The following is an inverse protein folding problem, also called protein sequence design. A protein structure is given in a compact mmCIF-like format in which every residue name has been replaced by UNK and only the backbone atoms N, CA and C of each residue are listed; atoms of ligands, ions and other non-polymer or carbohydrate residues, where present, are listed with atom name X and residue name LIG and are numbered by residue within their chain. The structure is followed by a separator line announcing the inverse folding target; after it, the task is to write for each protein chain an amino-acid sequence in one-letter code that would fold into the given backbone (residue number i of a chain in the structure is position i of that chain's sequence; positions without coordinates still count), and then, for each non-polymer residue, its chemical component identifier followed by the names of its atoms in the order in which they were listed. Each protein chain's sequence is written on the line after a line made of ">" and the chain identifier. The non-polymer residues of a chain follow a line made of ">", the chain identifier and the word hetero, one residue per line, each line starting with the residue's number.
data_IF_403358084159
#
_entry.id   IF_403358084159
#
_cell.length_a   1.000
_cell.length_b   1.000
_cell.length_c   1.000
_cell.angle_alpha   90.00
_cell.angle_beta   90.00
_cell.angle_gamma   90.00
#
_symmetry.space_group_name_H-M   'P 1'
#
loop_
_entity.id
_entity.type
_entity.pdbx_description
1 polymer ?
#
# COMPACT_ATOMS: atom_id res chain seq x y z
N UNK A 1 -0.92 12.82 13.42
CA UNK A 1 -1.10 14.05 12.53
C UNK A 1 -0.74 13.82 10.63
N UNK A 2 -1.76 14.28 9.86
CA UNK A 2 -1.18 13.95 8.48
C UNK A 2 -1.59 15.58 8.13
N UNK A 3 0.01 15.73 6.69
CA UNK A 3 0.37 16.67 6.55
C UNK A 3 -0.48 17.33 5.18
N UNK A 4 -1.42 17.83 4.53
CA UNK A 4 -1.98 18.10 3.85
C UNK A 4 -1.58 19.48 2.80
N UNK A 5 -1.67 18.77 1.35
CA UNK A 5 -0.77 20.03 0.35
C UNK A 5 1.00 20.06 0.82
N UNK A 6 1.68 18.92 0.90
CA UNK A 6 2.82 18.87 0.56
C UNK A 6 3.61 18.99 -0.30
N UNK A 7 4.22 20.27 -0.45
CA UNK A 7 5.21 20.67 -1.24
C UNK A 7 7.22 20.52 -0.88
N UNK A 8 7.63 20.05 -2.00
CA UNK A 8 9.10 20.19 -1.56
C UNK A 8 9.62 21.53 -2.00
N UNK A 9 10.68 22.27 -1.56
CA UNK A 9 11.09 23.34 -2.14
C UNK A 9 12.92 23.18 -1.98
N UNK A 10 13.73 23.58 -2.32
CA UNK A 10 15.18 23.60 -2.08
C UNK A 10 15.44 24.71 -1.74
N UNK A 11 15.80 24.36 -0.44
CA UNK A 11 16.57 25.30 0.74
C UNK A 11 17.85 25.46 0.79
N UNK A 12 18.60 26.33 1.08
CA UNK A 12 19.74 26.70 1.20
C UNK A 12 20.41 27.52 2.40
N UNK A 13 22.08 26.80 2.67
CA UNK A 13 22.46 27.18 4.27
C UNK A 13 22.23 29.10 3.66
N UNK A 14 22.16 29.56 5.19
CA UNK A 14 22.03 31.12 5.37
C UNK A 14 23.29 31.60 4.46
N UNK A 15 24.36 31.09 5.09
CA UNK A 15 25.94 31.92 5.11
C UNK A 15 26.68 30.84 4.01
N UNK A 16 25.99 30.37 2.97
CA UNK A 16 26.54 29.50 1.87
C UNK A 16 26.71 29.88 0.49
N UNK A 17 27.16 29.12 -0.83
CA UNK A 17 26.96 29.28 -2.02
C UNK A 17 25.54 28.69 -2.27
N UNK A 18 24.39 29.45 -2.90
CA UNK A 18 23.50 28.37 -3.74
C UNK A 18 24.15 27.77 -4.74
N UNK A 19 24.42 26.70 -4.46
CA UNK A 19 24.92 25.96 -5.62
C UNK A 19 24.13 24.20 -5.16
N UNK A 20 23.78 23.80 -6.43
CA UNK A 20 22.89 22.55 -6.31
C UNK A 20 23.68 21.35 -5.52
N UNK A 21 24.53 21.40 -4.98
CA UNK A 21 25.09 20.46 -3.97
C UNK A 21 25.20 21.01 -2.99
N UNK A 22 25.02 21.98 -2.03
CA UNK A 22 24.54 22.44 -1.30
C UNK A 22 22.92 22.73 -0.96
N UNK A 23 21.92 22.06 -1.93
CA UNK A 23 20.70 22.65 -1.59
C UNK A 23 20.30 21.44 -0.75
N UNK A 24 19.39 21.51 0.13
CA UNK A 24 18.66 20.89 0.98
C UNK A 24 17.42 20.70 0.67
N UNK A 25 16.66 19.77 0.93
CA UNK A 25 15.14 19.21 0.52
C UNK A 25 14.40 20.11 1.43
N UNK A 26 13.82 21.34 2.09
CA UNK A 26 12.64 21.77 2.37
C UNK A 26 11.29 20.75 2.26
N UNK A 27 10.36 20.75 3.39
CA UNK A 27 9.38 20.22 3.15
C UNK A 27 8.62 21.48 3.33
N UNK A 28 7.47 22.16 2.76
CA UNK A 28 6.32 22.92 3.44
C UNK A 28 5.40 22.01 3.74
N UNK A 29 3.76 22.51 4.12
CA UNK A 29 2.87 22.13 3.87
C UNK A 29 1.64 23.19 4.25
N UNK A 30 0.78 23.27 3.80
CA UNK A 30 -0.64 23.96 3.88
C UNK A 30 -1.22 23.64 5.47
N UNK A 31 -1.61 22.94 5.96
CA UNK A 31 -2.36 22.44 6.71
C UNK A 31 -1.78 21.30 7.35
N UNK A 32 -1.87 20.88 9.09
CA UNK A 32 -2.07 19.69 9.37
C UNK A 32 -3.08 19.28 10.27
N UNK A 33 -4.02 18.03 9.51
CA UNK A 33 -4.58 17.78 10.25
C UNK A 33 -4.38 16.35 11.56
N UNK A 34 -4.98 16.86 12.82
CA UNK A 34 -4.57 15.98 13.98
C UNK A 34 -5.74 14.43 13.79
N UNK A 35 -4.27 13.45 13.90
CA UNK A 35 -5.35 12.01 14.09
C UNK A 35 -5.88 11.88 15.85
N UNK A 36 -6.27 11.05 15.88
CA UNK A 36 -7.19 10.63 16.84
C UNK A 36 -5.83 9.75 17.91
N UNK A 37 -5.85 10.06 18.79
CA UNK A 37 -4.65 9.43 20.12
C UNK A 37 -4.38 8.20 20.20
N UNK A 38 -5.40 7.21 19.74
CA UNK A 38 -5.81 5.64 19.47
C UNK A 38 -5.55 5.32 18.16
N UNK A 39 -4.27 4.52 18.25
CA UNK A 39 -3.92 4.24 16.99
C UNK A 39 -4.84 3.24 15.95
N UNK A 40 -5.48 2.53 16.76
CA UNK A 40 -6.54 1.39 16.20
C UNK A 40 -7.69 2.01 15.86
N UNK A 41 -8.08 3.32 15.95
CA UNK A 41 -8.97 4.11 15.44
C UNK A 41 -8.89 5.00 14.50
N UNK A 42 -7.32 4.86 14.11
CA UNK A 42 -7.45 5.36 12.94
C UNK A 42 -7.92 4.95 11.84
N UNK A 43 -8.62 5.33 11.50
CA UNK A 43 -9.08 4.07 9.59
C UNK A 43 -8.33 5.40 8.75
N UNK A 44 -7.56 4.35 8.41
CA UNK A 44 -6.39 4.67 7.16
C UNK A 44 -7.22 5.01 5.30
N UNK A 45 -7.93 4.40 5.37
CA UNK A 45 -8.67 3.51 4.06
C UNK A 45 -9.36 5.63 4.32
N UNK A 46 -10.39 5.68 5.59
CA UNK A 46 -11.11 6.54 5.34
C UNK A 46 -10.18 8.11 5.37
N UNK A 47 -9.24 8.03 5.91
CA UNK A 47 -8.10 9.28 5.76
C UNK A 47 -7.50 9.72 4.38
N UNK A 48 -7.01 8.11 3.42
CA UNK A 48 -7.13 8.29 2.51
C UNK A 48 -7.47 8.74 1.04
N UNK A 49 -9.13 8.39 1.13
CA UNK A 49 -10.20 8.76 0.64
C UNK A 49 -10.38 10.40 0.48
N UNK A 50 -10.37 10.80 2.06
CA UNK A 50 -10.44 12.06 2.61
C UNK A 50 -9.40 12.94 1.97
N UNK A 51 -8.35 12.52 2.13
CA UNK A 51 -7.56 13.40 1.58
C UNK A 51 -6.20 13.50 0.92
N UNK A 52 -6.73 12.27 0.19
CA UNK A 52 -5.25 11.98 -1.11
C UNK A 52 -6.53 12.29 -2.65
N UNK A 53 -5.66 12.83 -3.03
CA UNK A 53 -6.45 13.07 -4.45
C UNK A 53 -6.96 12.19 -5.25
N UNK A 54 -6.57 10.83 -5.37
CA UNK A 54 -6.63 9.55 -6.22
C UNK A 54 -8.38 9.54 -6.09
N UNK A 55 -8.94 9.84 -5.17
CA UNK A 55 -10.43 9.29 -5.07
C UNK A 55 -11.55 10.29 -5.29
N UNK A 56 -11.58 11.75 -5.72
CA UNK A 56 -12.06 12.90 -6.08
C UNK A 56 -12.34 12.77 -7.31
N UNK A 57 -11.31 11.94 -8.46
CA UNK A 57 -11.55 12.25 -9.65
C UNK A 57 -13.43 12.22 -10.10
N UNK A 58 -13.29 13.36 -10.96
CA UNK A 58 -15.06 13.48 -11.62
C UNK A 58 -14.83 12.36 -13.08
N UNK A 59 -15.00 11.21 -13.67
CA UNK A 59 -14.74 10.57 -14.88
C UNK A 59 -16.17 9.85 -15.17
N UNK A 60 -16.38 9.32 -16.26
CA UNK A 60 -17.23 8.36 -16.41
C UNK A 60 -17.02 6.70 -16.55
N UNK A 61 -15.59 6.38 -16.37
CA UNK A 61 -14.94 5.25 -15.98
C UNK A 61 -13.51 5.59 -15.19
N UNK A 62 -13.43 4.51 -14.28
CA UNK A 62 -11.97 4.37 -13.70
C UNK A 62 -11.39 2.84 -13.38
N UNK A 63 -10.33 2.91 -13.62
CA UNK A 63 -9.86 1.41 -13.63
C UNK A 63 -9.66 1.24 -12.27
N UNK A 64 -10.60 0.08 -11.40
CA UNK A 64 -10.07 -0.41 -10.34
C UNK A 64 -9.62 -1.62 -10.21
N UNK A 65 -8.45 -2.07 -9.71
CA UNK A 65 -7.57 -3.37 -9.71
C UNK A 65 -9.04 -3.96 -8.35
N UNK A 66 -9.48 -5.30 -8.61
CA UNK A 66 -10.23 -5.99 -7.89
C UNK A 66 -9.37 -7.45 -7.23
N UNK A 67 -8.59 -7.16 -5.85
CA UNK A 67 -7.54 -8.29 -5.80
C UNK A 67 -8.30 -9.31 -4.39
N UNK A 68 -8.46 -10.54 -4.49
CA UNK A 68 -8.55 -11.70 -4.28
C UNK A 68 -8.08 -12.10 -3.08
N UNK A 69 -7.75 -12.31 -1.53
CA UNK A 69 -7.50 -13.02 -0.93
C UNK A 69 -7.49 -14.49 -0.49
N UNK A 70 -7.26 -15.36 -1.16
CA UNK A 70 -7.53 -17.08 -1.00
C UNK A 70 -6.63 -17.81 -0.04
N UNK A 71 -7.01 -18.55 1.15
CA UNK A 71 -6.27 -19.18 1.74
C UNK A 71 -6.91 -19.89 2.77
N UNK A 72 -6.04 -21.37 3.18
CA UNK A 72 -6.49 -22.77 3.59
C UNK A 72 -5.31 -22.83 4.29
N UNK A 73 -5.57 -23.38 5.52
CA UNK A 73 -4.15 -24.04 6.76
C UNK A 73 -4.55 -25.49 6.29
N UNK A 74 -3.24 -26.09 5.57
CA UNK A 74 -3.51 -27.49 5.39
C UNK A 74 -2.10 -27.54 6.10
N UNK A 75 -1.92 -29.45 6.74
CA UNK A 75 -1.31 -30.22 7.62
C UNK A 75 -0.41 -30.81 6.47
N UNK A 76 0.64 -30.85 6.56
CA UNK A 76 1.90 -31.35 5.33
C UNK A 76 2.67 -31.98 6.50
N UNK A 77 3.16 -32.95 6.73
CA UNK A 77 3.83 -33.89 7.05
C UNK A 77 4.96 -34.08 6.17
N UNK A 78 5.90 -33.45 7.10
CA UNK A 78 7.60 -33.40 6.69
C UNK A 78 8.76 -33.44 8.03
N UNK A 79 9.92 -33.36 7.85
CA UNK A 79 10.78 -34.07 8.45
C UNK A 79 11.00 -32.57 9.21
N UNK A 80 11.30 -31.45 8.16
CA UNK A 80 11.46 -30.02 8.59
C UNK A 80 10.06 -28.87 7.89
N UNK A 81 10.11 -27.97 8.28
CA UNK A 81 9.58 -26.64 8.00
C UNK A 81 9.71 -26.08 6.60
N UNK A 82 10.85 -26.36 6.12
CA UNK A 82 11.74 -26.15 5.08
C UNK A 82 10.85 -27.21 4.03
N UNK A 83 10.75 -28.53 4.36
CA UNK A 83 10.51 -29.19 3.15
C UNK A 83 9.07 -29.37 3.22
N UNK A 84 8.43 -29.15 4.26
CA UNK A 84 6.80 -29.16 4.50
C UNK A 84 6.57 -27.94 3.39
N UNK A 85 7.42 -26.72 3.08
CA UNK A 85 6.85 -25.44 2.62
C UNK A 85 7.40 -26.38 1.00
N UNK A 86 8.28 -27.42 0.74
CA UNK A 86 8.67 -27.39 -0.44
C UNK A 86 7.63 -28.61 -0.98
N UNK A 87 7.10 -29.25 -0.38
CA UNK A 87 6.29 -29.98 -0.59
C UNK A 87 4.64 -29.83 -0.82
N UNK A 88 4.29 -28.33 -0.05
CA UNK A 88 3.29 -27.51 -0.26
C UNK A 88 3.81 -26.96 -2.00
N UNK A 89 4.37 -26.38 -1.95
CA UNK A 89 4.74 -26.11 -3.74
C UNK A 89 4.39 -27.10 -4.70
N UNK A 90 5.31 -27.97 -4.29
CA UNK A 90 4.77 -29.52 -5.46
C UNK A 90 3.30 -30.17 -5.67
N UNK A 91 2.82 -30.08 -4.43
CA UNK A 91 1.21 -30.41 -4.12
C UNK A 91 -0.03 -29.12 -5.08
N UNK A 92 0.83 -27.93 -4.86
CA UNK A 92 -0.18 -27.02 -5.28
C UNK A 92 -0.17 -26.79 -6.86
N UNK A 93 1.13 -27.17 -7.40
CA UNK A 93 1.99 -27.40 -8.99
C UNK A 93 1.28 -28.15 -9.39
N UNK A 94 1.08 -29.47 -8.60
CA UNK A 94 0.21 -30.80 -9.27
C UNK A 94 -1.43 -30.66 -8.70
N UNK A 95 -1.96 -29.33 -8.73
CA UNK A 95 -3.70 -29.19 -8.65
C UNK A 95 -3.94 -29.53 -7.56
N UNK A 96 -3.03 -30.54 -6.53
CA UNK A 96 -4.00 -31.23 -5.24
C UNK A 96 -4.21 -30.63 -4.45
N UNK A 97 -4.11 -29.24 -3.96
CA UNK A 97 -3.99 -28.18 -2.61
C UNK A 97 -4.43 -26.74 -2.88
N UNK A 98 -5.10 -26.80 -4.69
CA UNK A 98 -5.13 -25.95 -4.88
C UNK A 98 -6.40 -24.98 -4.42
N UNK A 99 -6.66 -23.68 -4.16
CA UNK A 99 -7.73 -23.00 -3.19
C UNK A 99 -8.71 -22.31 -4.65
N UNK A 100 -9.52 -22.90 -3.93
CA UNK A 100 -10.78 -22.61 -4.61
C UNK A 100 -12.01 -21.36 -3.57
N UNK A 101 -13.18 -20.57 -4.53
CA UNK A 101 -13.56 -20.16 -4.00
C UNK A 101 -14.09 -20.18 -2.97
N UNK A 102 -14.28 -21.10 -2.21
CA UNK A 102 -14.28 -21.72 -0.18
C UNK A 102 -13.37 -20.77 0.25
N UNK A 103 -12.44 -21.13 -0.32
CA UNK A 103 -11.53 -20.22 0.41
C UNK A 103 -10.96 -19.20 0.52
N UNK A 104 -12.02 -18.07 0.54
CA UNK A 104 -11.94 -17.29 0.14
C UNK A 104 -12.11 -16.57 1.33
N UNK A 105 -10.58 -15.22 1.34
CA UNK A 105 -10.67 -15.04 3.07
C UNK A 105 -11.13 -13.15 2.92
N UNK A 106 -10.68 -12.55 2.12
CA UNK A 106 -10.46 -10.84 2.08
C UNK A 106 -10.71 -10.64 0.56
N UNK A 107 -11.13 -9.05 0.43
CA UNK A 107 -11.12 -8.58 -1.02
C UNK A 107 -10.19 -7.20 -0.68
N UNK A 108 -9.79 -6.73 -1.69
CA UNK A 108 -9.29 -5.41 -1.65
C UNK A 108 -9.22 -4.65 -2.82
N UNK A 109 -9.84 -3.23 -2.93
CA UNK A 109 -10.44 -2.62 -4.17
C UNK A 109 -8.84 -1.36 -4.04
N UNK A 110 -8.29 -1.45 -5.36
CA UNK A 110 -7.64 -0.07 -5.18
C UNK A 110 -7.84 0.49 -6.16
N UNK A 111 -6.89 1.60 -6.59
CA UNK A 111 -7.22 2.62 -7.81
C UNK A 111 -5.96 1.88 -8.85
N UNK A 112 -6.34 1.00 -9.58
CA UNK A 112 -5.10 0.69 -10.65
C UNK A 112 -4.25 2.22 -11.17
N UNK A 113 -3.32 2.13 -10.34
CA UNK A 113 -2.29 2.80 -11.44
C UNK A 113 -2.16 2.81 -12.88
N UNK A 114 -2.45 3.75 -13.15
CA UNK A 114 -2.62 3.60 -14.86
C UNK A 114 -1.06 3.90 -15.09
N UNK A 115 -0.40 2.67 -15.69
CA UNK A 115 1.02 2.65 -15.94
C UNK A 115 1.18 3.61 -17.29
N UNK A 116 2.17 4.48 -17.04
CA UNK A 116 2.72 5.54 -17.48
C UNK A 116 3.75 4.48 -18.43
N UNK A 117 3.56 4.61 -19.70
CA UNK A 117 3.84 3.69 -20.45
C UNK A 117 4.84 4.87 -21.56
#
# INVERSE_FOLDING_TARGET
>A
MVAVGVAYYERYPYAGEHTKENAETGIQWDRGEYLDARPSDIDFAALRAEFCEPYEQKGNSFPIEIREVLSRVENIHAETLGDAIDKAMELYKQSEIVLDAEDFKDVSYLPAKAESR
#
